data_IF_459158969981
#
_entry.id   IF_459158969981
#
_cell.length_a   1.000
_cell.length_b   1.000
_cell.length_c   1.000
_cell.angle_alpha   90.00
_cell.angle_beta   90.00
_cell.angle_gamma   90.00
#
_symmetry.space_group_name_H-M   'P 1'
#
loop_
_entity.id
_entity.type
_entity.pdbx_description
1 polymer ?
#
# COMPACT_ATOMS: atom_id res chain seq x y z
N UNK A 1 -27.06 -7.98 15.16
CA UNK A 1 -27.92 -7.80 14.61
C UNK A 1 -27.56 -6.96 12.88
N UNK A 2 -28.12 -7.78 11.88
CA UNK A 2 -27.23 -7.70 10.47
C UNK A 2 -28.01 -7.14 9.96
N UNK A 3 -27.07 -6.09 9.54
CA UNK A 3 -27.00 -4.58 8.73
C UNK A 3 -27.20 -5.78 7.02
N UNK A 4 -28.07 -6.04 5.86
CA UNK A 4 -27.35 -6.61 4.84
C UNK A 4 -27.71 -5.29 4.08
N UNK A 5 -26.87 -4.71 3.64
CA UNK A 5 -26.70 -3.99 2.92
C UNK A 5 -27.17 -4.83 1.35
N UNK A 6 -28.39 -4.62 1.04
CA UNK A 6 -28.75 -5.03 -0.62
C UNK A 6 -28.21 -4.11 -1.45
N UNK A 7 -26.74 -4.47 -2.13
CA UNK A 7 -26.31 -3.53 -3.44
C UNK A 7 -26.63 -4.67 -4.66
N UNK A 8 -27.53 -3.98 -5.95
CA UNK A 8 -27.95 -4.88 -6.96
C UNK A 8 -26.27 -5.39 -7.66
N UNK A 9 -25.86 -6.55 -7.63
CA UNK A 9 -24.84 -6.96 -8.22
C UNK A 9 -25.63 -7.11 -9.57
N UNK A 10 -24.42 -5.95 -10.48
CA UNK A 10 -25.20 -5.66 -11.71
C UNK A 10 -24.58 -7.56 -12.64
N UNK A 11 -26.13 -8.49 -13.07
CA UNK A 11 -26.50 -9.62 -13.40
C UNK A 11 -25.92 -9.49 -14.72
N UNK A 12 -24.73 -10.34 -15.04
CA UNK A 12 -24.53 -10.11 -16.41
C UNK A 12 -25.21 -10.46 -17.82
N UNK A 13 -26.25 -10.80 -17.38
CA UNK A 13 -27.70 -11.75 -18.37
C UNK A 13 -28.90 -10.55 -18.60
N UNK A 14 -28.84 -9.47 -18.44
CA UNK A 14 -29.90 -8.64 -18.74
C UNK A 14 -29.32 -7.68 -19.49
N UNK A 15 -29.05 -7.74 -20.76
CA UNK A 15 -29.27 -6.32 -21.65
C UNK A 15 -30.71 -6.51 -22.28
N UNK A 16 -31.49 -5.08 -21.48
CA UNK A 16 -32.02 -4.39 -21.57
C UNK A 16 -31.78 -2.97 -22.14
N UNK A 17 -31.83 -3.19 -23.69
CA UNK A 17 -31.52 -1.85 -24.41
C UNK A 17 -32.54 -0.44 -23.77
N UNK A 18 -32.39 0.06 -23.09
CA UNK A 18 -32.57 1.13 -22.86
C UNK A 18 -31.49 2.36 -23.03
N UNK A 19 -32.13 4.07 -23.58
CA UNK A 19 -31.54 4.98 -23.94
C UNK A 19 -30.71 5.59 -23.00
N UNK A 20 -29.47 5.38 -23.15
CA UNK A 20 -28.26 5.78 -21.98
C UNK A 20 -27.24 7.22 -22.89
N UNK A 21 -27.94 7.54 -24.12
CA UNK A 21 -27.35 8.76 -24.53
C UNK A 21 -27.20 10.24 -23.95
N UNK A 22 -28.06 10.25 -23.23
CA UNK A 22 -28.17 11.91 -22.63
C UNK A 22 -27.31 12.34 -21.36
N UNK A 23 -27.12 11.55 -20.36
CA UNK A 23 -26.32 11.86 -19.23
C UNK A 23 -25.13 11.30 -19.24
N UNK A 24 -24.17 10.77 -19.79
CA UNK A 24 -22.74 10.45 -20.25
C UNK A 24 -22.21 11.98 -20.79
N UNK A 25 -22.69 12.17 -21.92
CA UNK A 25 -22.30 13.57 -22.35
C UNK A 25 -22.23 15.23 -21.46
N UNK A 26 -23.01 15.11 -20.44
CA UNK A 26 -23.09 16.23 -19.41
C UNK A 26 -21.65 16.09 -18.46
N UNK A 27 -21.44 14.48 -18.00
CA UNK A 27 -20.53 14.36 -16.74
C UNK A 27 -19.10 14.54 -17.93
N UNK A 28 -18.82 13.90 -18.53
CA UNK A 28 -17.86 14.38 -19.66
C UNK A 28 -17.24 15.76 -19.18
N UNK A 29 -18.40 16.69 -20.31
CA UNK A 29 -18.47 17.87 -19.91
C UNK A 29 -18.15 18.53 -18.42
N UNK A 30 -17.96 17.84 -17.71
CA UNK A 30 -18.10 18.38 -16.48
C UNK A 30 -16.42 18.38 -15.89
N UNK A 31 -15.73 17.18 -16.55
CA UNK A 31 -14.43 16.87 -16.50
C UNK A 31 -13.57 17.49 -17.62
N UNK A 32 -14.08 17.87 -18.20
CA UNK A 32 -13.43 18.59 -19.55
C UNK A 32 -13.26 20.04 -19.02
N UNK A 33 -14.42 20.98 -18.83
CA UNK A 33 -14.49 21.93 -18.48
C UNK A 33 -13.48 22.47 -16.81
N UNK A 34 -13.06 21.38 -16.14
CA UNK A 34 -12.18 21.26 -15.04
C UNK A 34 -10.84 21.59 -15.39
N UNK A 35 -10.17 20.37 -16.66
CA UNK A 35 -9.02 20.46 -17.27
C UNK A 35 -8.35 21.58 -17.73
N UNK A 36 -9.89 22.14 -18.95
CA UNK A 36 -9.56 23.18 -19.48
C UNK A 36 -9.69 24.41 -18.80
N UNK A 37 -10.29 24.88 -17.77
CA UNK A 37 -10.10 26.02 -16.92
C UNK A 37 -9.02 26.33 -15.84
N UNK A 38 -7.83 24.91 -15.99
CA UNK A 38 -7.11 24.80 -15.11
C UNK A 38 -5.84 25.39 -16.08
N UNK A 39 -4.90 26.46 -15.92
CA UNK A 39 -4.53 26.48 -16.77
C UNK A 39 -2.94 25.71 -17.48
N UNK A 40 -2.47 25.84 -18.49
CA UNK A 40 -1.93 24.38 -18.95
C UNK A 40 -0.59 24.65 -18.47
N UNK A 41 0.23 25.82 -17.62
CA UNK A 41 1.32 26.03 -16.52
C UNK A 41 1.09 25.00 -15.34
N UNK A 42 -0.64 25.49 -14.98
CA UNK A 42 -0.32 24.51 -13.81
C UNK A 42 -0.40 23.16 -13.93
N UNK A 43 -0.97 22.32 -15.10
CA UNK A 43 -1.53 21.25 -15.48
C UNK A 43 -0.21 20.70 -15.98
N UNK A 44 0.86 20.93 -16.29
CA UNK A 44 2.42 20.99 -16.51
C UNK A 44 3.33 20.81 -15.45
N UNK A 45 2.50 21.45 -14.31
CA UNK A 45 3.47 21.47 -12.93
C UNK A 45 2.71 20.16 -12.38
N UNK A 46 1.62 20.09 -12.16
CA UNK A 46 0.89 18.88 -11.15
C UNK A 46 1.49 17.35 -12.25
N UNK A 47 1.02 17.13 -13.29
CA UNK A 47 1.89 15.87 -14.09
C UNK A 47 3.25 15.72 -14.17
N UNK A 48 3.97 17.31 -13.88
CA UNK A 48 5.66 16.93 -13.50
C UNK A 48 5.99 16.11 -12.28
N UNK A 49 4.65 16.99 -11.52
CA UNK A 49 4.95 16.11 -9.79
C UNK A 49 4.40 14.86 -9.20
N UNK A 50 3.54 14.34 -10.23
CA UNK A 50 3.15 12.94 -10.24
C UNK A 50 4.02 12.12 -10.34
N UNK A 51 4.34 12.16 -11.71
CA UNK A 51 5.85 11.75 -12.46
C UNK A 51 6.78 11.23 -11.69
N UNK A 52 7.05 12.29 -10.74
CA UNK A 52 8.52 12.49 -9.88
C UNK A 52 8.37 11.83 -8.75
N UNK A 53 6.68 11.96 -7.92
CA UNK A 53 6.87 11.37 -6.52
C UNK A 53 5.43 10.56 -6.41
N UNK A 54 4.93 10.27 -7.22
CA UNK A 54 4.06 9.04 -7.77
C UNK A 54 4.53 8.01 -8.47
N UNK A 55 4.51 8.16 -9.18
CA UNK A 55 4.82 7.29 -10.31
C UNK A 55 6.33 6.43 -10.09
N UNK A 56 7.44 7.48 -9.86
CA UNK A 56 8.78 6.62 -9.80
C UNK A 56 8.14 5.21 -9.01
N UNK A 57 7.91 5.31 -7.69
CA UNK A 57 6.99 3.31 -6.75
C UNK A 57 6.74 2.71 -7.86
N UNK A 58 5.36 2.85 -8.14
CA UNK A 58 4.26 2.40 -8.78
C UNK A 58 4.74 1.76 -10.13
N UNK A 59 5.00 2.94 -10.99
CA UNK A 59 5.70 2.77 -12.85
C UNK A 59 3.78 2.09 -12.96
N UNK A 60 2.87 3.03 -12.64
CA UNK A 60 1.57 3.00 -13.17
C UNK A 60 1.05 3.16 -14.72
N UNK A 61 1.66 4.34 -14.90
CA UNK A 61 1.58 5.04 -16.19
C UNK A 61 3.20 5.32 -17.17
N UNK A 62 3.39 5.02 -18.43
CA UNK A 62 4.05 5.25 -18.78
C UNK A 62 4.18 6.55 -19.22
N UNK A 63 4.97 7.97 -19.53
CA UNK A 63 4.86 9.27 -19.50
C UNK A 63 4.94 9.29 -21.00
N UNK A 64 5.60 8.66 -21.60
CA UNK A 64 5.65 8.50 -23.27
C UNK A 64 4.41 8.07 -23.95
N UNK A 65 4.13 7.01 -23.39
CA UNK A 65 3.15 6.52 -24.14
C UNK A 65 2.07 7.03 -23.68
N UNK A 66 1.47 7.55 -22.75
CA UNK A 66 0.52 8.14 -22.04
C UNK A 66 0.22 9.67 -22.97
N UNK A 67 1.72 9.78 -23.35
CA UNK A 67 1.39 11.44 -24.25
C UNK A 67 1.15 10.92 -25.28
N UNK A 68 1.63 10.51 -25.90
CA UNK A 68 1.18 9.77 -27.45
C UNK A 68 -0.45 9.28 -27.31
N UNK A 69 -1.03 8.74 -26.51
CA UNK A 69 -2.30 8.06 -26.22
C UNK A 69 -3.24 9.30 -25.77
N UNK A 70 -2.73 10.29 -25.19
CA UNK A 70 -3.50 11.24 -25.30
C UNK A 70 -3.63 12.46 -26.66
N UNK A 71 -2.66 12.34 -27.56
CA UNK A 71 -2.37 13.03 -28.52
C UNK A 71 -3.42 12.16 -29.99
N UNK A 72 -3.11 10.58 -29.82
CA UNK A 72 -4.21 9.83 -30.92
C UNK A 72 -5.78 10.08 -30.29
N UNK A 73 -6.11 10.56 -29.09
CA UNK A 73 -7.16 9.77 -28.57
C UNK A 73 -7.77 8.79 -28.42
N UNK A 74 -6.82 7.83 -27.90
CA UNK A 74 -6.99 6.54 -27.72
C UNK A 74 -7.78 6.11 -26.91
N UNK A 75 -8.59 5.49 -27.01
CA UNK A 75 -10.23 5.34 -25.78
C UNK A 75 -9.44 4.22 -25.07
N UNK A 76 -8.45 3.12 -25.06
CA UNK A 76 -8.39 1.90 -24.31
C UNK A 76 -7.80 2.65 -23.37
N UNK A 77 -6.44 3.48 -23.81
CA UNK A 77 -5.26 3.92 -23.16
C UNK A 77 -5.29 5.51 -22.71
N UNK A 78 -6.32 6.68 -22.92
CA UNK A 78 -6.48 7.67 -22.20
C UNK A 78 -7.80 7.75 -22.33
N UNK A 79 -8.19 8.50 -21.33
CA UNK A 79 -9.39 8.94 -20.65
C UNK A 79 -9.10 10.55 -19.83
N UNK A 80 -10.39 11.16 -19.69
CA UNK A 80 -10.73 12.48 -19.01
C UNK A 80 -10.28 12.14 -17.40
N UNK A 81 -10.57 10.94 -17.04
CA UNK A 81 -10.94 10.40 -15.93
C UNK A 81 -9.25 10.13 -15.48
N UNK A 82 -8.55 9.55 -16.23
CA UNK A 82 -7.57 9.10 -15.81
C UNK A 82 -6.39 10.87 -15.98
N UNK A 83 -7.03 11.41 -16.79
CA UNK A 83 -6.10 12.88 -16.81
C UNK A 83 -6.51 13.61 -15.38
N UNK A 84 -7.73 13.53 -14.83
CA UNK A 84 -8.13 14.57 -14.02
C UNK A 84 -7.26 13.29 -12.24
N UNK A 85 -7.62 12.17 -12.60
CA UNK A 85 -6.50 11.59 -11.43
C UNK A 85 -5.33 11.74 -11.75
N UNK A 86 -4.27 11.84 -12.34
CA UNK A 86 -3.45 12.15 -12.53
C UNK A 86 -2.98 13.67 -11.91
N UNK A 87 -3.41 14.93 -12.14
CA UNK A 87 -3.95 15.88 -11.93
C UNK A 87 -4.07 15.94 -10.28
N UNK A 88 -5.15 15.37 -9.90
CA UNK A 88 -5.38 15.13 -8.40
C UNK A 88 -4.12 14.49 -7.77
N UNK A 89 -3.49 13.86 -8.18
CA UNK A 89 -2.60 12.96 -7.82
C UNK A 89 -1.39 13.66 -7.37
N UNK A 90 -0.47 14.68 -8.60
CA UNK A 90 0.39 15.13 -9.11
C UNK A 90 0.08 16.62 -7.16
N UNK A 91 -1.17 17.13 -7.72
CA UNK A 91 -1.53 18.33 -6.41
C UNK A 91 -1.09 17.87 -5.09
N UNK A 92 -1.01 16.69 -4.62
CA UNK A 92 -1.12 15.96 -3.93
C UNK A 92 0.37 16.42 -2.71
N UNK A 93 1.33 16.16 -3.55
CA UNK A 93 2.55 16.58 -3.33
C UNK A 93 3.41 17.71 -3.82
N UNK A 94 2.21 18.80 -3.90
CA UNK A 94 2.97 19.70 -4.27
C UNK A 94 2.04 20.80 -3.24
N UNK A 95 3.11 22.12 -2.05
CA UNK A 95 2.85 22.77 -1.41
C UNK A 95 1.69 24.08 -1.91
N UNK A 96 0.39 23.98 -1.56
CA UNK A 96 -0.74 25.05 -1.76
C UNK A 96 -0.38 26.15 -1.30
N UNK A 97 0.69 26.90 -0.55
CA UNK A 97 1.03 27.67 -0.47
C UNK A 97 1.03 28.75 -1.52
N UNK A 98 0.85 28.20 -2.81
CA UNK A 98 1.42 29.05 -3.69
C UNK A 98 -0.22 29.70 -4.19
N UNK A 99 -0.74 30.79 -4.54
CA UNK A 99 -1.71 31.48 -4.54
C UNK A 99 -2.53 30.86 -5.91
N UNK A 100 -1.44 30.58 -6.66
CA UNK A 100 -1.94 30.06 -8.26
C UNK A 100 -2.56 28.49 -7.87
N UNK A 101 -2.55 27.71 -6.86
CA UNK A 101 -3.34 26.64 -6.99
C UNK A 101 -4.46 26.60 -5.92
N UNK A 102 -5.20 27.75 -4.97
CA UNK A 102 -6.14 27.46 -4.40
C UNK A 102 -7.31 27.40 -5.14
N UNK A 103 -7.00 27.66 -6.43
CA UNK A 103 -8.67 27.70 -7.73
C UNK A 103 -8.94 26.05 -7.64
N UNK A 104 -8.28 25.10 -7.64
CA UNK A 104 -7.96 24.14 -7.58
C UNK A 104 -7.96 23.12 -6.31
N UNK A 105 -7.34 23.83 -5.13
CA UNK A 105 -7.43 22.93 -4.08
C UNK A 105 -9.17 22.96 -3.81
N UNK A 106 -9.15 22.01 -2.65
CA UNK A 106 -10.19 21.79 -1.80
C UNK A 106 -10.03 22.16 -0.51
N UNK A 107 -11.08 21.88 0.07
CA UNK A 107 -11.12 21.68 2.28
C UNK A 107 -10.59 20.64 2.38
N UNK A 108 -9.44 20.89 2.96
CA UNK A 108 -8.76 19.96 3.98
C UNK A 108 -7.97 19.10 3.15
N UNK A 109 -8.01 17.67 2.95
CA UNK A 109 -7.07 17.12 2.01
C UNK A 109 -7.83 16.12 0.64
N UNK A 110 -8.88 16.87 -0.03
CA UNK A 110 -9.91 16.14 -0.77
C UNK A 110 -9.47 17.39 -1.70
N UNK A 111 -8.76 17.47 -3.17
CA UNK A 111 -9.18 18.83 -3.99
C UNK A 111 -10.05 18.68 -4.75
N UNK A 112 -10.32 19.95 -5.96
CA UNK A 112 -11.84 19.73 -6.60
C UNK A 112 -11.30 18.92 -7.62
N UNK A 113 -10.30 18.27 -8.51
CA UNK A 113 -10.04 17.59 -9.00
C UNK A 113 -10.06 15.92 -8.63
N UNK A 114 -10.30 15.76 -7.30
CA UNK A 114 -10.60 14.57 -6.55
C UNK A 114 -11.66 14.48 -6.45
N UNK A 115 -12.67 15.32 -6.05
CA UNK A 115 -13.84 15.41 -5.69
C UNK A 115 -14.68 14.90 -7.02
N UNK A 116 -14.20 15.58 -8.19
CA UNK A 116 -15.00 15.50 -9.84
C UNK A 116 -14.46 14.08 -10.02
N UNK A 117 -13.34 13.82 -10.30
CA UNK A 117 -13.29 11.89 -10.08
C UNK A 117 -13.86 11.26 -10.03
N UNK A 118 -14.39 11.38 -8.33
CA UNK A 118 -15.18 10.61 -7.52
C UNK A 118 -16.46 10.09 -7.99
N UNK A 119 -17.21 11.80 -7.89
CA UNK A 119 -18.34 12.19 -8.44
C UNK A 119 -18.67 11.68 -9.62
N UNK A 120 -17.42 11.74 -10.54
CA UNK A 120 -17.64 10.94 -12.21
C UNK A 120 -18.11 9.26 -11.94
N UNK A 121 -17.46 9.07 -11.17
CA UNK A 121 -17.64 6.92 -10.63
C UNK A 121 -18.91 6.93 -10.25
N UNK A 122 -19.26 7.75 -9.30
CA UNK A 122 -20.23 7.53 -8.74
C UNK A 122 -21.40 7.70 -9.15
N UNK A 123 -21.67 8.27 -10.29
CA UNK A 123 -22.64 8.70 -11.17
C UNK A 123 -22.78 7.24 -12.41
N UNK A 124 -21.67 6.01 -11.99
CA UNK A 124 -21.84 5.10 -13.01
C UNK A 124 -21.22 5.00 -14.46
N UNK A 125 -20.44 6.54 -14.19
CA UNK A 125 -19.62 6.40 -15.54
C UNK A 125 -17.87 5.43 -15.37
N UNK A 126 -17.81 5.70 -16.67
CA UNK A 126 -16.39 5.50 -16.92
C UNK A 126 -16.37 3.87 -17.94
N UNK A 127 -15.83 3.70 -18.95
CA UNK A 127 -15.53 2.67 -19.96
C UNK A 127 -14.99 1.22 -18.83
N UNK A 128 -15.69 0.70 -17.94
CA UNK A 128 -14.64 -0.58 -17.55
C UNK A 128 -14.14 -1.69 -18.29
N UNK A 129 -13.87 -1.49 -19.81
CA UNK A 129 -13.20 -2.39 -20.22
C UNK A 129 -11.49 -1.81 -20.71
N UNK A 130 -11.48 -0.49 -19.89
CA UNK A 130 -10.10 0.52 -21.10
C UNK A 130 -8.70 0.05 -19.86
N UNK A 131 -7.94 0.00 -19.85
CA UNK A 131 -7.13 0.41 -19.57
C UNK A 131 -6.80 1.45 -18.65
N UNK A 132 -6.87 2.61 -19.69
CA UNK A 132 -7.14 4.14 -18.72
C UNK A 132 -8.23 3.94 -17.17
N UNK A 133 -8.91 3.42 -17.48
CA UNK A 133 -9.96 3.48 -16.39
C UNK A 133 -9.59 2.40 -14.85
N UNK A 134 -8.91 1.41 -15.60
CA UNK A 134 -8.01 0.52 -14.47
C UNK A 134 -6.89 1.60 -13.94
N UNK A 135 -6.30 2.14 -14.53
CA UNK A 135 -5.28 3.40 -13.97
C UNK A 135 -5.79 4.06 -13.42
N UNK A 136 -7.28 4.98 -13.68
CA UNK A 136 -7.76 5.62 -12.59
C UNK A 136 -8.04 5.55 -11.68
N UNK A 137 -8.67 4.21 -11.42
CA UNK A 137 -9.43 3.46 -10.50
C UNK A 137 -8.00 3.27 -9.38
N UNK A 138 -7.09 2.98 -9.54
CA UNK A 138 -5.81 2.62 -8.39
C UNK A 138 -5.41 4.21 -8.13
N UNK A 139 -4.85 5.01 -9.33
CA UNK A 139 -4.98 6.55 -8.47
C UNK A 139 -6.16 7.02 -7.45
N UNK A 140 -7.07 6.93 -7.91
CA UNK A 140 -7.93 7.34 -6.82
C UNK A 140 -8.20 6.52 -5.72
N UNK A 141 -7.75 5.06 -5.49
CA UNK A 141 -7.89 4.43 -4.79
C UNK A 141 -6.76 4.80 -3.26
N UNK A 142 -5.62 5.69 -3.94
CA UNK A 142 -4.64 6.27 -2.69
C UNK A 142 -5.60 7.51 -2.50
N UNK A 143 -6.01 7.90 -3.54
CA UNK A 143 -6.63 9.69 -3.19
C UNK A 143 -7.51 9.13 -1.53
N UNK A 144 -8.28 8.37 -2.22
CA UNK A 144 -9.41 8.64 -1.53
C UNK A 144 -8.94 7.63 0.36
N UNK A 145 -8.31 6.27 0.26
CA UNK A 145 -7.44 6.44 0.94
C UNK A 145 -6.35 7.83 1.85
N UNK A 146 -5.66 9.24 1.05
CA UNK A 146 -5.31 9.82 1.69
C UNK A 146 -6.43 10.64 3.03
N UNK A 147 -7.60 10.71 1.74
CA UNK A 147 -8.37 11.11 2.77
C UNK A 147 -9.09 10.52 3.89
N UNK A 148 -9.05 9.28 4.35
CA UNK A 148 -9.13 8.17 5.27
C UNK A 148 -10.77 7.10 4.79
N UNK A 149 -11.27 7.71 3.23
CA UNK A 149 -12.17 6.60 3.11
C UNK A 149 -11.50 5.47 2.20
N UNK A 150 -11.08 4.78 3.35
CA UNK A 150 -10.37 2.81 3.11
C UNK A 150 -11.30 2.37 2.68
N UNK A 151 -12.42 2.42 2.65
CA UNK A 151 -13.29 1.55 2.24
C UNK A 151 -13.84 1.79 1.23
N UNK A 152 -13.89 2.87 0.58
CA UNK A 152 -13.67 3.75 -1.03
C UNK A 152 -12.94 2.93 -1.71
N UNK A 153 -11.70 3.67 -1.19
CA UNK A 153 -10.22 3.36 -1.66
C UNK A 153 -10.22 1.52 -2.23
N UNK A 154 -10.54 0.92 -0.77
CA UNK A 154 -10.46 -0.62 -1.62
C UNK A 154 -11.27 -1.05 -2.35
N UNK A 155 -12.73 -0.32 -2.59
CA UNK A 155 -13.67 -1.02 -3.46
C UNK A 155 -12.92 -0.60 -4.83
N UNK A 156 -12.63 1.27 -5.22
CA UNK A 156 -11.62 1.33 -6.23
C UNK A 156 -10.38 0.58 -6.57
N UNK A 157 -9.68 0.32 -6.15
CA UNK A 157 -8.64 -0.36 -6.45
C UNK A 157 -9.03 -2.14 -6.54
N UNK A 158 -10.41 -2.62 -5.60
CA UNK A 158 -10.88 -3.92 -6.36
C UNK A 158 -11.05 -4.05 -7.83
N UNK A 159 -11.60 -2.60 -8.09
CA UNK A 159 -12.61 -2.70 -9.42
C UNK A 159 -11.59 -2.70 -10.42
N UNK A 160 -10.85 -2.06 -10.18
CA UNK A 160 -9.30 -2.05 -11.21
C UNK A 160 -8.92 -3.21 -11.51
N UNK A 161 -8.91 -3.98 -10.35
CA UNK A 161 -8.62 -5.59 -11.00
C UNK A 161 -9.42 -6.55 -11.46
N UNK A 162 -10.63 -6.10 -11.57
CA UNK A 162 -11.88 -6.86 -12.03
C UNK A 162 -12.07 -5.85 -13.70
N UNK A 163 -11.51 -4.95 -13.83
CA UNK A 163 -11.73 -4.14 -15.24
C UNK A 163 -11.43 -5.34 -16.49
N UNK A 164 -12.30 -5.13 -17.16
CA UNK A 164 -12.38 -6.21 -18.53
C UNK A 164 -10.85 -6.21 -19.20
N UNK A 165 -10.18 -4.99 -19.25
CA UNK A 165 -8.87 -4.57 -19.63
C UNK A 165 -7.92 -5.47 -19.12
N UNK A 166 -7.61 -5.36 -17.61
CA UNK A 166 -6.83 -5.92 -16.71
C UNK A 166 -7.05 -7.55 -16.39
N UNK A 167 -8.68 -7.97 -16.95
CA UNK A 167 -8.45 -9.15 -16.92
C UNK A 167 -8.26 -9.76 -18.48
N UNK A 168 -7.53 -9.34 -19.76
CA UNK A 168 -7.70 -9.15 -20.85
C UNK A 168 -6.29 -9.18 -21.20
N UNK A 169 -5.37 -8.46 -19.94
CA UNK A 169 -3.79 -8.93 -19.61
C UNK A 169 -3.37 -10.31 -19.38
N UNK A 170 -4.11 -10.95 -18.36
CA UNK A 170 -3.77 -11.97 -17.46
C UNK A 170 -4.34 -12.95 -18.94
N UNK A 171 -4.95 -13.37 -19.65
CA UNK A 171 -4.94 -14.15 -21.17
C UNK A 171 -3.90 -13.60 -21.87
N UNK A 172 -3.90 -12.35 -22.38
CA UNK A 172 -2.84 -12.47 -23.38
C UNK A 172 -1.40 -12.34 -22.88
N UNK A 173 -0.93 -11.93 -21.60
CA UNK A 173 0.26 -12.15 -21.00
C UNK A 173 0.69 -13.73 -21.01
N UNK A 174 -0.33 -14.34 -20.74
CA UNK A 174 0.07 -16.20 -20.79
C UNK A 174 0.40 -16.60 -22.30
N UNK A 175 -0.62 -16.06 -23.56
CA UNK A 175 -0.22 -16.09 -24.76
C UNK A 175 0.60 -15.34 -25.43
N UNK A 176 1.57 -14.65 -24.72
CA UNK A 176 2.39 -12.75 -25.32
C UNK A 176 3.73 -13.98 -25.04
N UNK A 177 4.61 -14.49 -24.36
CA UNK A 177 5.37 -14.72 -23.78
C UNK A 177 6.51 -15.33 -25.18
N UNK A 178 6.21 -14.43 -26.11
CA UNK A 178 7.10 -15.27 -27.97
C UNK A 178 7.32 -13.77 -28.08
N UNK A 179 6.22 -12.59 -28.34
CA UNK A 179 6.71 -11.05 -28.90
C UNK A 179 7.24 -10.17 -27.93
N UNK A 180 8.14 -9.38 -28.68
CA UNK A 180 8.70 -7.83 -27.39
C UNK A 180 7.83 -6.56 -27.80
N UNK A 181 6.45 -6.87 -27.83
CA UNK A 181 5.40 -6.20 -28.59
C UNK A 181 5.18 -5.08 -26.73
N UNK A 182 5.39 -3.54 -26.93
CA UNK A 182 5.24 -2.25 -26.24
C UNK A 182 3.51 -2.33 -25.66
N UNK A 183 2.94 -3.17 -26.34
CA UNK A 183 1.43 -3.47 -25.61
C UNK A 183 1.57 -4.12 -24.77
N UNK A 184 1.96 -5.10 -24.69
CA UNK A 184 2.57 -6.38 -24.10
C UNK A 184 3.18 -6.15 -22.80
N UNK A 185 4.45 -5.07 -22.43
CA UNK A 185 4.73 -4.33 -21.64
C UNK A 185 4.03 -3.30 -20.78
N UNK A 186 3.10 -2.89 -21.25
CA UNK A 186 1.80 -2.20 -20.93
C UNK A 186 1.19 -2.81 -19.87
N UNK A 187 0.96 -3.54 -20.51
CA UNK A 187 -0.58 -4.46 -19.70
C UNK A 187 0.20 -5.23 -18.69
N UNK A 188 1.56 -5.39 -18.96
CA UNK A 188 2.16 -6.40 -17.66
C UNK A 188 2.76 -5.51 -16.54
N UNK A 189 3.11 -3.71 -16.80
CA UNK A 189 2.87 -2.89 -15.59
C UNK A 189 1.50 -2.72 -15.12
N UNK A 190 0.54 -2.32 -15.44
CA UNK A 190 -0.74 -2.75 -15.04
C UNK A 190 -0.83 -3.70 -13.93
N UNK A 191 -0.78 -4.73 -14.57
CA UNK A 191 -1.20 -6.02 -13.98
C UNK A 191 -0.15 -6.33 -12.17
N UNK A 192 1.11 -5.60 -12.26
CA UNK A 192 2.31 -5.68 -11.91
C UNK A 192 1.51 -4.50 -10.83
N UNK A 193 1.35 -3.59 -10.92
CA UNK A 193 0.23 -2.37 -10.03
C UNK A 193 -0.70 -3.02 -9.33
N UNK A 194 -1.93 -3.80 -10.20
CA UNK A 194 -2.80 -4.51 -9.55
C UNK A 194 -2.12 -5.65 -8.35
N UNK A 195 -1.13 -5.91 -8.33
CA UNK A 195 -0.59 -7.29 -7.47
C UNK A 195 -0.20 -6.40 -6.48
N UNK A 196 0.63 -5.39 -6.71
CA UNK A 196 1.05 -4.21 -5.63
C UNK A 196 -0.15 -4.02 -4.59
N UNK A 197 -0.71 -3.65 -5.68
CA UNK A 197 -2.12 -2.71 -4.76
C UNK A 197 -2.71 -3.98 -3.81
N UNK A 198 -2.98 -5.47 -4.52
CA UNK A 198 -3.40 -6.47 -3.25
C UNK A 198 -2.77 -6.39 -2.71
N UNK A 199 -1.45 -6.71 -2.90
CA UNK A 199 -0.80 -7.34 -1.27
C UNK A 199 -1.24 -5.83 0.06
N UNK A 200 -0.93 -4.64 -0.58
CA UNK A 200 -0.86 -3.35 0.12
C UNK A 200 -1.93 -3.82 0.69
N UNK A 201 -3.21 -3.55 0.63
CA UNK A 201 -4.44 -3.82 1.01
C UNK A 201 -4.29 -5.12 1.73
N UNK A 202 -4.58 -5.85 1.73
CA UNK A 202 -3.75 -7.32 2.50
C UNK A 202 -3.44 -7.08 3.48
N UNK A 203 -2.14 -6.35 3.73
CA UNK A 203 -1.54 -6.10 4.75
C UNK A 203 -1.95 -5.15 5.59
N UNK A 204 -2.17 -3.31 4.96
CA UNK A 204 -2.72 -2.74 5.61
C UNK A 204 -4.29 -2.58 6.59
N UNK A 205 -5.26 -3.32 5.90
CA UNK A 205 -6.49 -3.55 6.28
C UNK A 205 -6.95 -5.17 6.40
N UNK A 206 -6.03 -6.11 6.24
CA UNK A 206 -6.46 -7.60 6.42
C UNK A 206 -7.49 -7.56 5.15
N UNK A 207 -7.64 -7.26 4.27
CA UNK A 207 -8.90 -7.19 3.34
C UNK A 207 -8.09 -7.43 1.71
N UNK A 208 -8.71 -9.17 1.44
CA UNK A 208 -7.80 -9.46 0.03
C UNK A 208 -8.47 -8.15 -0.51
N UNK A 209 -8.26 -7.90 -2.26
CA UNK A 209 -8.73 -7.21 -3.25
C UNK A 209 -9.65 -8.18 -3.90
N UNK A 210 -9.71 -9.33 -3.97
CA UNK A 210 -9.82 -10.14 -4.59
C UNK A 210 -9.41 -11.21 -5.91
N UNK A 211 -8.45 -10.90 -6.02
CA UNK A 211 -7.55 -11.23 -7.38
C UNK A 211 -6.84 -12.96 -6.40
N UNK A 212 -7.97 -13.77 -7.19
CA UNK A 212 -7.31 -14.85 -7.05
C UNK A 212 -5.80 -14.85 -7.24
N UNK A 213 -4.73 -13.85 -7.24
CA UNK A 213 -3.19 -13.87 -7.76
C UNK A 213 -2.54 -14.98 -7.28
N UNK A 214 -2.90 -15.70 -6.10
CA UNK A 214 -2.02 -16.76 -5.22
C UNK A 214 -1.90 -18.45 -6.29
N UNK A 215 -2.93 -18.49 -7.45
CA UNK A 215 -2.78 -19.25 -7.84
C UNK A 215 -1.56 -19.10 -9.79
N UNK A 216 -1.91 -17.47 -9.87
CA UNK A 216 -1.06 -17.13 -11.02
C UNK A 216 0.41 -16.90 -10.90
N UNK A 217 0.98 -17.44 -11.40
CA UNK A 217 2.57 -17.17 -11.49
C UNK A 217 2.86 -15.99 -11.80
N UNK A 218 2.31 -14.73 -11.87
CA UNK A 218 2.44 -13.35 -12.21
C UNK A 218 3.36 -12.70 -12.17
N UNK A 219 3.99 -13.28 -10.68
CA UNK A 219 5.13 -12.13 -10.63
C UNK A 219 7.03 -12.78 -11.24
N UNK A 220 6.29 -14.31 -11.59
CA UNK A 220 7.33 -14.87 -12.16
C UNK A 220 7.46 -14.29 -13.90
N UNK A 221 6.03 -14.31 -14.47
CA UNK A 221 5.86 -14.00 -16.13
C UNK A 221 6.16 -12.43 -15.78
N UNK A 222 5.80 -11.67 -15.11
CA UNK A 222 6.08 -10.45 -14.92
C UNK A 222 7.78 -9.51 -14.53
N UNK A 223 8.27 -10.55 -14.27
CA UNK A 223 10.29 -10.78 -14.01
C UNK A 223 10.58 -11.18 -15.30
N UNK A 224 9.91 -12.44 -15.84
CA UNK A 224 10.60 -12.64 -17.38
C UNK A 224 10.56 -11.17 -18.80
N UNK A 225 8.96 -10.71 -18.11
CA UNK A 225 8.83 -9.38 -19.28
C UNK A 225 9.91 -8.30 -18.90
N UNK A 226 10.30 -7.92 -17.42
CA UNK A 226 10.91 -7.10 -17.13
C UNK A 226 12.51 -7.24 -17.39
N UNK A 227 12.92 -8.46 -17.19
CA UNK A 227 14.19 -9.16 -17.89
C UNK A 227 14.51 -8.50 -19.66
N UNK A 228 13.84 -8.69 -20.52
CA UNK A 228 13.63 -8.56 -21.67
C UNK A 228 13.59 -6.93 -22.07
N UNK A 229 12.58 -6.10 -21.31
CA UNK A 229 12.92 -5.22 -21.54
C UNK A 229 13.93 -4.06 -20.88
N UNK A 230 14.84 -4.69 -20.07
CA UNK A 230 15.91 -4.35 -19.77
C UNK A 230 17.19 -4.28 -20.92
N UNK A 231 17.06 -4.94 -22.18
CA UNK A 231 17.32 -5.13 -23.09
C UNK A 231 17.76 -3.68 -23.72
N UNK A 232 16.57 -2.84 -23.63
CA UNK A 232 16.23 -1.30 -24.47
C UNK A 232 16.49 -0.25 -23.29
N UNK A 233 16.27 -0.44 -21.98
CA UNK A 233 16.46 1.29 -21.74
C UNK A 233 18.05 0.90 -20.21
N UNK A 234 18.78 2.07 -20.33
CA UNK A 234 19.96 1.62 -19.75
C UNK A 234 19.60 1.95 -18.56
N UNK A 235 19.51 2.55 -17.56
CA UNK A 235 19.51 2.64 -16.19
C UNK A 235 19.33 1.61 -15.15
N UNK A 236 20.14 0.53 -15.58
CA UNK A 236 20.37 -0.77 -14.76
C UNK A 236 19.46 -0.79 -13.42
N UNK A 237 19.64 0.40 -12.71
CA UNK A 237 19.30 0.41 -11.28
C UNK A 237 18.05 0.61 -10.96
N UNK A 238 17.66 0.82 -12.09
CA UNK A 238 15.68 1.07 -11.84
C UNK A 238 15.07 -0.07 -12.57
N UNK A 239 15.73 -0.94 -13.16
CA UNK A 239 15.15 -2.21 -13.66
C UNK A 239 15.30 -3.55 -12.59
N UNK A 240 16.41 -3.28 -11.64
CA UNK A 240 17.06 -4.05 -10.44
C UNK A 240 16.23 -3.97 -9.35
N UNK A 241 15.82 -2.46 -9.29
CA UNK A 241 14.64 -2.10 -7.90
C UNK A 241 13.50 -2.38 -8.15
N UNK A 242 13.11 -2.55 -9.48
CA UNK A 242 11.51 -2.74 -9.79
C UNK A 242 11.80 -4.03 -9.93
N UNK A 243 12.58 -5.27 -10.40
CA UNK A 243 12.60 -6.94 -10.24
C UNK A 243 12.74 -6.64 -9.04
N UNK A 244 13.72 -6.55 -8.12
CA UNK A 244 13.31 -6.84 -6.82
C UNK A 244 12.01 -6.74 -6.12
N UNK A 245 11.67 -5.45 -6.21
CA UNK A 245 10.06 -5.10 -5.91
C UNK A 245 8.97 -6.40 -6.24
N UNK A 246 8.92 -7.00 -7.48
CA UNK A 246 7.92 -8.28 -8.31
C UNK A 246 8.40 -8.74 -7.36
N UNK A 247 9.85 -9.40 -6.75
CA UNK A 247 9.94 -11.03 -6.19
C UNK A 247 9.43 -10.52 -4.39
N UNK A 248 9.44 -9.51 -3.82
CA UNK A 248 9.57 -9.15 -2.49
C UNK A 248 7.94 -9.71 -2.68
N UNK A 249 7.01 -8.56 -3.62
CA UNK A 249 5.41 -9.05 -3.61
C UNK A 249 5.00 -10.58 -3.75
N UNK A 250 6.09 -11.04 -4.68
CA UNK A 250 5.24 -12.70 -4.46
C UNK A 250 5.59 -13.24 -3.12
N UNK A 251 6.93 -13.09 -2.13
CA UNK A 251 6.80 -13.52 -1.06
C UNK A 251 5.94 -12.98 0.05
N UNK A 252 5.32 -11.92 -0.30
CA UNK A 252 4.35 -10.80 0.61
C UNK A 252 2.92 -11.79 0.49
N UNK A 253 2.78 -12.17 -1.10
CA UNK A 253 1.44 -12.64 -1.11
C UNK A 253 0.93 -13.97 -0.34
N UNK A 254 2.72 -14.85 -0.42
CA UNK A 254 2.29 -16.06 0.36
C UNK A 254 2.35 -16.12 1.80
N UNK A 255 3.19 -14.94 2.51
CA UNK A 255 2.97 -14.40 4.01
C UNK A 255 1.30 -14.21 4.10
N UNK A 256 0.95 -13.49 3.06
CA UNK A 256 -0.49 -12.64 3.61
C UNK A 256 -1.55 -13.77 3.67
N UNK A 257 -1.07 -14.81 2.34
CA UNK A 257 -2.33 -16.09 2.12
C UNK A 257 -2.17 -16.87 3.22
N UNK A 258 -1.14 -17.11 3.88
CA UNK A 258 -1.09 -18.01 5.04
C UNK A 258 -1.44 -17.53 6.46
N UNK A 259 -1.10 -15.75 6.59
CA UNK A 259 -1.98 -15.28 7.31
C UNK A 259 -3.80 -15.32 7.37
N UNK A 260 -3.92 -15.24 6.82
CA UNK A 260 -5.51 -15.36 5.92
C UNK A 260 -5.75 -16.75 6.51
N UNK A 261 -5.38 -17.59 6.30
CA UNK A 261 -5.73 -18.85 6.26
C UNK A 261 -5.83 -19.51 8.17
N UNK A 262 -4.82 -19.22 8.68
CA UNK A 262 -4.97 -19.45 10.19
C UNK A 262 -5.85 -18.40 11.10
N UNK A 263 -5.94 -17.80 10.49
CA UNK A 263 -7.33 -16.67 11.10
C UNK A 263 -8.74 -17.72 11.23
N UNK A 264 -8.82 -18.53 10.74
CA UNK A 264 -10.04 -19.83 10.40
C UNK A 264 -9.63 -21.05 11.44
N UNK A 265 -8.67 -21.10 12.13
CA UNK A 265 -7.92 -22.34 12.99
C UNK A 265 -6.66 -22.16 13.43
N UNK A 266 -6.92 -21.94 15.15
CA UNK A 266 -5.48 -21.34 15.83
C UNK A 266 -5.01 -22.09 16.71
N UNK A 267 -4.68 -23.44 15.66
CA UNK A 267 -4.46 -24.87 16.46
C UNK A 267 -2.81 -24.60 16.10
N UNK A 268 -1.83 -24.76 16.84
CA UNK A 268 -0.36 -24.66 16.83
C UNK A 268 0.73 -23.92 15.84
N UNK A 269 1.50 -23.37 16.21
CA UNK A 269 2.47 -22.50 15.65
C UNK A 269 3.43 -23.41 14.25
N UNK A 270 2.99 -23.51 13.26
CA UNK A 270 3.42 -24.30 12.49
C UNK A 270 4.70 -23.57 12.17
N UNK A 271 5.72 -23.85 13.42
CA UNK A 271 7.22 -23.89 13.17
C UNK A 271 7.95 -23.69 11.66
N UNK A 272 7.59 -24.85 11.25
CA UNK A 272 8.35 -25.07 10.00
C UNK A 272 7.99 -24.14 8.81
N UNK A 273 6.80 -23.44 8.79
CA UNK A 273 6.90 -22.40 7.71
C UNK A 273 6.81 -21.07 8.44
N UNK A 274 7.16 -20.66 9.36
CA UNK A 274 7.96 -19.72 10.11
C UNK A 274 9.13 -19.22 9.62
N UNK A 275 9.92 -20.62 9.92
CA UNK A 275 11.00 -20.77 9.23
C UNK A 275 11.22 -21.01 7.75
N UNK A 276 10.35 -21.35 6.88
CA UNK A 276 10.56 -21.29 5.74
C UNK A 276 10.01 -19.60 5.05
N UNK A 277 9.52 -19.16 5.55
CA UNK A 277 9.34 -17.68 4.89
C UNK A 277 10.56 -17.15 6.10
N UNK A 278 11.03 -17.50 6.83
CA UNK A 278 12.18 -16.48 7.13
C UNK A 278 13.69 -16.73 6.45
N UNK A 279 13.67 -17.58 6.27
CA UNK A 279 15.08 -18.12 5.52
C UNK A 279 14.59 -17.63 3.71
N UNK A 280 13.90 -17.84 3.39
CA UNK A 280 13.20 -16.78 2.34
C UNK A 280 13.43 -15.30 2.13
N UNK A 281 12.63 -14.86 2.84
CA UNK A 281 13.23 -13.55 3.00
C UNK A 281 14.71 -13.22 3.04
N UNK A 282 15.20 -14.25 4.45
CA UNK A 282 17.13 -13.70 4.28
C UNK A 282 17.19 -13.77 3.00
N UNK A 283 16.89 -14.89 2.58
CA UNK A 283 18.12 -15.29 1.26
C UNK A 283 17.72 -14.48 0.06
N UNK A 284 16.19 -13.80 -0.13
CA UNK A 284 16.05 -12.70 -0.94
C UNK A 284 16.89 -11.28 -0.73
N UNK A 285 17.24 -11.27 0.27
CA UNK A 285 18.06 -9.51 0.80
C UNK A 285 18.75 -9.65 0.84
N UNK A 286 19.70 -10.80 0.93
CA UNK A 286 20.93 -11.57 0.79
C UNK A 286 21.56 -11.37 -1.02
N UNK A 287 20.70 -11.56 -1.70
CA UNK A 287 20.83 -12.22 -3.25
C UNK A 287 20.62 -10.80 -3.57
N UNK A 288 20.40 -9.84 -3.21
CA UNK A 288 20.02 -8.08 -3.99
C UNK A 288 21.71 -7.83 -4.48
N UNK A 289 21.02 -7.20 -6.08
CA UNK A 289 22.36 -6.19 -6.27
C UNK A 289 23.50 -5.41 -5.75
N UNK A 290 24.51 -5.39 -5.93
CA UNK A 290 25.10 -4.48 -5.09
C UNK A 290 24.83 -3.00 -5.14
N UNK A 291 24.35 -2.85 -6.31
CA UNK A 291 23.53 -1.40 -6.79
C UNK A 291 21.95 -0.90 -5.94
N UNK A 292 21.38 -2.01 -5.60
CA UNK A 292 20.79 -1.59 -4.57
C UNK A 292 20.30 -2.10 -3.09
N UNK A 293 21.65 -2.91 -2.40
CA UNK A 293 22.08 -3.56 -1.35
C UNK A 293 21.89 -2.22 -0.41
N UNK A 294 21.25 -2.15 0.76
CA UNK A 294 21.72 -1.24 1.98
C UNK A 294 22.89 -0.47 2.27
N UNK A 295 23.81 0.00 0.99
CA UNK A 295 24.69 0.37 1.62
C UNK A 295 25.21 2.27 1.12
N UNK A 296 26.14 2.91 2.40
CA UNK A 296 26.45 4.35 2.37
C UNK A 296 26.02 4.68 1.31
N UNK A 297 27.00 4.26 -0.01
CA UNK A 297 26.84 5.06 -1.46
C UNK A 297 25.40 5.05 -1.70
N UNK A 298 25.09 3.77 -2.03
CA UNK A 298 23.56 3.93 -2.63
C UNK A 298 22.76 4.73 -1.83
N UNK A 299 22.53 4.69 -0.70
CA UNK A 299 21.80 5.74 0.27
C UNK A 299 21.73 6.92 -0.15
N UNK A 300 23.03 7.62 -0.56
CA UNK A 300 23.45 8.71 -0.78
C UNK A 300 22.77 9.07 -2.16
N UNK A 301 22.45 8.58 -3.09
CA UNK A 301 22.21 8.74 -4.56
C UNK A 301 21.15 7.98 -4.31
N UNK A 302 20.12 6.85 -3.93
CA UNK A 302 18.92 6.16 -3.83
C UNK A 302 17.79 7.21 -4.49
N UNK A 303 16.80 6.59 -4.82
CA UNK A 303 15.13 7.18 -4.94
C UNK A 303 14.40 7.17 -3.95
N UNK A 304 13.20 7.50 -3.67
CA UNK A 304 12.58 6.81 -3.10
C UNK A 304 12.15 5.48 -2.45
N UNK A 305 11.58 4.98 -4.08
CA UNK A 305 11.30 3.49 -3.98
C UNK A 305 12.02 2.47 -3.50
N UNK A 306 13.79 3.20 -3.22
CA UNK A 306 14.43 2.23 -2.99
C UNK A 306 14.05 1.83 -1.23
N UNK A 307 14.09 3.17 -0.25
CA UNK A 307 13.85 3.28 1.40
C UNK A 307 12.57 3.00 0.88
N UNK A 308 11.68 2.38 0.71
CA UNK A 308 10.14 1.80 0.43
C UNK A 308 10.81 0.49 0.80
N UNK A 309 11.02 -0.08 -0.49
CA UNK A 309 12.19 -1.46 -0.57
C UNK A 309 12.52 -2.22 0.71
N UNK A 310 13.57 -1.66 1.19
CA UNK A 310 13.76 -1.65 2.08
C UNK A 310 12.79 -1.82 3.72
N UNK A 311 12.22 -1.26 3.54
CA UNK A 311 10.94 -1.16 4.47
C UNK A 311 9.91 -1.78 4.42
N UNK A 312 9.83 -2.31 3.41
CA UNK A 312 8.63 -3.67 3.26
C UNK A 312 9.38 -4.49 3.81
N UNK A 313 10.66 -4.93 2.95
CA UNK A 313 11.51 -6.12 4.01
C UNK A 313 10.95 -6.13 5.37
N UNK A 314 11.66 -5.10 6.07
CA UNK A 314 11.57 -5.31 7.11
C UNK A 314 10.31 -5.30 8.09
N UNK A 315 9.17 -4.97 7.13
CA UNK A 315 7.77 -4.99 7.74
C UNK A 315 7.07 -6.64 7.98
N UNK A 316 8.00 -7.28 6.06
CA UNK A 316 7.13 -8.38 6.12
C UNK A 316 7.64 -9.31 7.35
N UNK A 317 8.89 -9.08 7.47
CA UNK A 317 9.89 -10.02 9.04
C UNK A 317 9.67 -9.73 9.95
N UNK A 318 8.88 -8.50 10.26
CA UNK A 318 7.94 -8.26 11.66
C UNK A 318 6.75 -8.93 11.69
N UNK A 319 5.84 -8.95 10.42
CA UNK A 319 4.56 -9.81 10.14
C UNK A 319 4.90 -10.96 10.35
N UNK A 320 6.07 -11.73 9.67
CA UNK A 320 6.23 -13.32 9.80
C UNK A 320 5.99 -14.02 11.40
N UNK A 321 7.10 -12.90 12.39
CA UNK A 321 7.69 -13.13 13.56
C UNK A 321 6.67 -12.80 14.57
N UNK A 322 5.35 -11.58 14.44
CA UNK A 322 4.38 -11.11 15.55
C UNK A 322 3.72 -11.96 15.91
N UNK A 323 3.26 -13.04 14.84
CA UNK A 323 2.69 -14.24 15.35
C UNK A 323 3.11 -15.32 16.70
N UNK A 324 4.53 -15.10 16.65
CA UNK A 324 5.33 -15.89 18.06
C UNK A 324 5.64 -15.41 18.82
N UNK A 325 5.35 -13.66 19.06
CA UNK A 325 5.96 -12.96 20.04
C UNK A 325 5.17 -12.92 21.35
N UNK A 326 4.43 -13.64 21.70
CA UNK A 326 3.05 -14.23 22.97
C UNK A 326 3.61 -13.59 23.57
N UNK A 327 2.90 -12.13 24.19
CA UNK A 327 3.47 -11.08 24.89
C UNK A 327 2.74 -11.30 26.48
N UNK A 328 1.93 -12.50 26.09
CA UNK A 328 1.36 -13.45 27.56
C UNK A 328 1.61 -14.96 27.28
N UNK A 329 2.41 -15.37 28.78
CA UNK A 329 2.60 -17.31 29.00
C UNK A 329 1.32 -17.99 28.67
N UNK A 330 1.42 -18.49 27.74
CA UNK A 330 0.25 -19.59 27.75
C UNK A 330 0.47 -20.48 29.33
N UNK A 331 -0.61 -20.31 30.31
CA UNK A 331 -0.68 -20.65 31.59
C UNK A 331 -1.27 -21.89 31.47
N UNK A 332 -1.79 -22.31 30.00
CA UNK A 332 -2.69 -23.41 29.71
C UNK A 332 -2.34 -24.65 28.89
N UNK A 333 -1.00 -24.52 29.20
CA UNK A 333 -0.24 -25.72 28.09
C UNK A 333 0.37 -26.82 29.27
N UNK A 334 -0.10 -27.67 29.96
CA UNK A 334 0.61 -28.51 30.68
C UNK A 334 2.16 -28.93 30.54
N UNK A 335 3.09 -29.24 31.67
CA UNK A 335 3.90 -28.62 32.17
C UNK A 335 5.43 -29.92 31.03
N UNK A 336 5.36 -29.41 30.64
CA UNK A 336 6.03 -30.26 29.21
C UNK A 336 7.17 -30.01 28.10
N UNK A 337 8.17 -30.12 27.79
CA UNK A 337 9.29 -29.75 26.84
C UNK A 337 8.75 -28.84 25.56
N UNK A 338 7.15 -28.76 25.05
CA UNK A 338 6.95 -27.94 24.35
C UNK A 338 6.57 -26.38 24.89
N UNK A 339 6.82 -26.36 26.47
CA UNK A 339 6.46 -24.89 26.64
C UNK A 339 7.96 -24.07 26.57
N UNK A 340 8.76 -24.84 26.93
CA UNK A 340 9.63 -23.90 26.66
C UNK A 340 10.52 -23.38 25.61
N UNK A 341 10.51 -24.74 24.52
CA UNK A 341 10.47 -24.42 22.53
C UNK A 341 9.63 -23.35 22.95
N UNK A 342 8.58 -23.00 23.14
CA UNK A 342 7.83 -22.40 22.60
C UNK A 342 8.16 -20.24 22.97
N UNK A 343 8.37 -21.11 24.74
CA UNK A 343 8.64 -19.55 24.84
C UNK A 343 10.38 -18.62 24.75
N UNK A 344 11.18 -19.98 24.24
CA UNK A 344 12.19 -19.08 23.47
C UNK A 344 12.07 -18.95 22.14
N UNK A 345 11.27 -19.35 21.50
CA UNK A 345 10.66 -18.83 19.89
C UNK A 345 10.15 -17.44 20.57
N UNK A 346 9.15 -17.17 21.18
CA UNK A 346 8.21 -15.98 21.38
C UNK A 346 9.48 -14.86 21.59
N UNK A 347 11.03 -15.37 22.65
CA UNK A 347 11.70 -14.07 23.31
C UNK A 347 12.39 -13.83 21.91
N UNK A 348 12.80 -15.19 20.92
CA UNK A 348 13.49 -15.09 19.80
C UNK A 348 13.05 -14.04 18.85
N UNK A 349 11.59 -14.12 18.35
CA UNK A 349 10.56 -13.60 17.47
C UNK A 349 10.47 -12.04 17.97
N UNK A 350 10.09 -11.74 19.23
CA UNK A 350 10.25 -10.69 19.95
C UNK A 350 11.79 -9.95 19.32
N UNK A 351 12.86 -9.99 19.74
CA UNK A 351 14.00 -9.66 19.49
C UNK A 351 13.82 -9.58 18.08
N UNK A 352 13.45 -10.43 17.04
CA UNK A 352 13.96 -9.92 15.47
C UNK A 352 12.66 -9.18 14.68
N UNK A 353 11.37 -9.13 15.94
CA UNK A 353 10.23 -7.64 15.42
C UNK A 353 10.87 -6.15 15.92
N UNK A 354 11.92 -6.26 16.98
CA UNK A 354 12.61 -5.41 17.50
C UNK A 354 13.56 -5.18 16.87
N UNK A 355 14.24 -5.33 16.20
CA UNK A 355 15.59 -4.96 15.38
C UNK A 355 14.94 -4.63 14.30
N UNK A 356 13.70 -4.95 13.41
CA UNK A 356 13.46 -4.80 12.13
C UNK A 356 12.82 -3.55 12.48
N UNK A 357 11.83 -3.67 13.49
CA UNK A 357 11.33 -1.83 13.77
C UNK A 357 12.36 -1.03 13.65
N UNK A 358 13.22 -0.89 14.57
CA UNK A 358 14.67 0.09 14.69
C UNK A 358 15.08 -0.02 13.06
N UNK A 359 15.32 -1.07 11.99
CA UNK A 359 15.07 -0.80 10.71
C UNK A 359 14.60 0.05 9.54
N UNK A 360 12.67 -0.38 10.11
CA UNK A 360 12.06 0.53 9.50
C UNK A 360 12.09 2.09 9.97
N UNK A 361 12.48 2.29 11.23
CA UNK A 361 12.55 3.57 11.71
C UNK A 361 14.56 4.04 10.87
N UNK A 362 15.54 3.70 11.22
CA UNK A 362 16.04 4.12 10.69
C UNK A 362 16.46 4.34 8.93
N UNK A 363 15.75 3.39 8.22
CA UNK A 363 15.02 3.95 7.16
C UNK A 363 14.44 5.18 6.42
N UNK A 364 13.09 5.69 7.54
CA UNK A 364 12.42 6.48 7.57
C UNK A 364 13.31 7.89 7.31
N UNK A 365 14.28 7.45 8.52
CA UNK A 365 15.78 8.74 9.17
C UNK A 365 16.26 9.17 7.98
N UNK A 366 16.49 8.13 7.16
CA UNK A 366 17.36 8.16 6.02
C UNK A 366 16.61 8.85 4.58
N UNK A 367 15.67 8.13 4.96
CA UNK A 367 14.35 8.72 3.45
C UNK A 367 14.71 9.90 4.17
N UNK A 368 13.94 10.80 5.26
CA UNK A 368 13.88 12.01 5.83
C UNK A 368 14.91 12.87 5.19
N UNK A 369 15.73 12.85 5.50
CA UNK A 369 17.05 13.16 5.07
C UNK A 369 16.90 14.23 3.60
N UNK A 370 16.61 12.92 2.80
CA UNK A 370 16.72 13.44 1.35
C UNK A 370 15.80 13.79 0.61
N UNK A 371 14.56 13.41 1.48
CA UNK A 371 13.20 13.64 0.84
C UNK A 371 12.02 14.39 1.59
N UNK A 372 11.22 15.21 1.24
CA UNK A 372 10.46 15.92 1.77
C UNK A 372 9.17 14.56 2.57
N UNK A 373 8.47 14.84 3.42
CA UNK A 373 7.38 14.08 4.26
C UNK A 373 6.30 14.13 2.86
N UNK A 374 6.03 15.21 1.86
CA UNK A 374 5.05 15.49 1.75
C UNK A 374 5.18 14.74 0.19
N UNK A 375 6.31 14.04 -0.28
CA UNK A 375 6.33 13.19 -1.64
C UNK A 375 6.57 11.54 -0.76
N UNK A 376 6.06 11.69 0.37
CA UNK A 376 6.09 10.37 0.86
C UNK A 376 4.45 9.24 0.42
N UNK A 377 4.65 8.39 -0.16
CA UNK A 377 4.23 7.12 -1.19
C UNK A 377 3.36 6.85 0.87
N UNK A 378 2.07 6.66 0.80
CA UNK A 378 0.79 6.29 1.68
C UNK A 378 1.28 4.71 1.99
N UNK A 379 2.15 4.03 1.30
CA UNK A 379 2.71 2.11 1.58
C UNK A 379 3.54 2.75 3.15
N UNK A 380 4.59 4.37 3.19
CA UNK A 380 5.09 4.60 4.45
C UNK A 380 4.57 4.47 5.70
N UNK A 381 2.95 5.12 5.37
CA UNK A 381 2.29 4.75 6.94
C UNK A 381 2.38 3.55 7.39
N UNK A 382 2.11 2.77 6.36
CA UNK A 382 1.55 1.54 6.73
C UNK A 382 2.86 0.48 7.25
N UNK A 383 3.95 0.86 6.94
CA UNK A 383 5.44 0.30 7.57
C UNK A 383 5.52 1.19 8.85
N UNK A 384 5.88 2.32 9.17
CA UNK A 384 5.40 2.93 9.82
C UNK A 384 4.47 2.30 11.34
N UNK A 385 3.47 2.01 10.73
CA UNK A 385 2.57 1.25 11.96
C UNK A 385 2.53 0.09 12.30
N UNK A 386 3.16 -0.78 11.08
CA UNK A 386 3.91 -2.15 11.47
C UNK A 386 4.98 -1.90 12.65
N UNK A 387 5.73 -0.69 12.49
CA UNK A 387 7.01 -1.29 13.71
C UNK A 387 6.37 -0.83 14.71
N UNK A 388 5.54 0.56 14.50
CA UNK A 388 4.79 0.67 15.90
C UNK A 388 4.05 -0.09 16.71
N UNK A 389 3.20 -1.50 15.88
CA UNK A 389 2.90 -2.05 16.78
C UNK A 389 3.99 -3.27 17.83
N UNK A 390 5.15 -2.89 17.28
CA UNK A 390 6.17 -3.78 18.21
C UNK A 390 6.30 -2.98 19.47
N UNK A 391 6.80 -1.41 19.27
CA UNK A 391 7.10 -0.57 20.43
C UNK A 391 5.61 -0.84 21.64
N UNK A 392 4.58 -0.36 20.70
CA UNK A 392 3.52 -0.55 21.58
C UNK A 392 3.57 -1.58 22.49
N UNK A 393 3.50 -2.79 21.74
CA UNK A 393 3.61 -4.12 22.76
C UNK A 393 4.64 -4.03 23.16
N UNK A 394 5.82 -3.76 23.18
CA UNK A 394 7.15 -3.65 24.27
C UNK A 394 6.34 -2.68 25.34
N UNK A 395 5.78 -2.03 25.51
CA UNK A 395 5.93 -0.94 26.42
C UNK A 395 4.48 -0.92 27.19
N UNK A 396 3.84 -2.47 26.64
CA UNK A 396 2.04 -2.49 27.64
C UNK A 396 2.88 -3.86 28.32
N UNK A 397 3.70 -4.98 27.43
CA UNK A 397 4.50 -5.83 28.29
C UNK A 397 5.05 -5.42 29.44
N UNK A 398 5.15 -4.26 30.19
CA UNK A 398 6.09 -3.83 31.04
C UNK A 398 7.35 -4.47 30.68
N UNK A 399 8.61 -4.29 30.79
CA UNK A 399 10.10 -4.80 30.65
C UNK A 399 10.49 -5.70 31.89
N UNK A 400 11.05 -6.64 31.53
CA UNK A 400 11.74 -7.27 32.80
C UNK A 400 12.95 -6.65 33.42
N UNK A 401 13.40 -5.48 33.01
CA UNK A 401 14.24 -4.95 33.44
C UNK A 401 15.36 -5.19 32.16
N UNK A 402 14.90 -5.75 31.08
CA UNK A 402 16.35 -6.11 30.95
C UNK A 402 16.65 -5.28 29.21
N UNK A 403 15.14 -5.33 29.05
CA UNK A 403 14.85 -5.04 27.52
C UNK A 403 15.19 -3.38 27.62
N UNK A 404 15.59 -2.24 26.63
CA UNK A 404 15.69 -1.38 26.58
C UNK A 404 14.58 -0.44 26.34
N UNK A 405 14.40 0.73 27.34
CA UNK A 405 12.51 1.39 26.80
C UNK A 405 12.61 1.70 25.67
N UNK A 406 11.33 1.60 24.72
CA UNK A 406 11.30 2.04 23.56
C UNK A 406 10.67 3.80 23.56
N UNK A 407 10.93 4.20 24.61
CA UNK A 407 10.07 5.71 24.47
C UNK A 407 11.05 6.61 23.25
N UNK A 408 12.34 6.66 23.08
CA UNK A 408 12.54 7.60 21.83
C UNK A 408 12.47 6.93 20.98
N UNK A 409 12.06 6.13 20.44
CA UNK A 409 11.09 5.62 19.11
C UNK A 409 10.17 5.64 18.59
N UNK A 410 9.49 5.56 20.10
CA UNK A 410 7.79 6.17 20.32
C UNK A 410 8.02 7.37 19.71
N UNK A 411 8.83 8.48 20.27
CA UNK A 411 9.28 9.88 20.30
C UNK A 411 8.82 10.34 18.91
N UNK A 412 10.26 9.47 18.27
CA UNK A 412 10.01 9.59 16.85
C UNK A 412 9.37 9.15 15.90
N UNK A 413 8.43 8.24 16.15
CA UNK A 413 7.31 7.48 15.46
C UNK A 413 6.45 8.70 15.69
N UNK A 414 5.48 9.13 16.74
CA UNK A 414 4.63 10.30 16.87
C UNK A 414 4.87 11.52 16.31
N UNK A 415 6.61 11.60 15.96
CA UNK A 415 6.56 13.28 15.27
C UNK A 415 6.71 12.87 13.88
N UNK A 416 6.91 11.49 13.39
CA UNK A 416 6.71 11.21 11.92
C UNK A 416 5.34 11.17 11.98
N UNK A 417 4.66 10.45 11.94
CA UNK A 417 2.88 10.55 11.75
C UNK A 417 2.49 11.66 12.36
N UNK A 418 3.01 12.68 13.05
CA UNK A 418 2.38 14.21 13.56
C UNK A 418 2.75 14.95 11.77
N UNK A 419 3.78 14.82 11.24
CA UNK A 419 4.04 15.35 9.84
C UNK A 419 2.95 14.49 8.95
N UNK A 420 3.32 13.06 8.72
CA UNK A 420 2.63 12.24 7.81
C UNK A 420 0.74 12.47 7.84
N UNK A 421 0.40 12.64 9.03
CA UNK A 421 -1.21 13.18 9.45
C UNK A 421 -1.71 14.06 8.78
N UNK A 422 -1.14 15.50 8.32
CA UNK A 422 -1.07 16.77 7.61
C UNK A 422 -1.14 16.25 6.20
N UNK A 423 -0.90 15.20 5.38
CA UNK A 423 -0.70 14.27 4.14
C UNK A 423 -2.42 13.10 4.08
N UNK A 424 -2.31 12.49 5.31
CA UNK A 424 -2.66 11.41 5.58
C UNK A 424 -3.66 10.60 6.01
N UNK A 425 -4.91 10.96 6.18
CA UNK A 425 -5.46 10.80 7.62
C UNK A 425 -5.56 9.22 8.42
N UNK A 426 -5.33 8.36 7.69
CA UNK A 426 -4.88 7.64 8.02
C UNK A 426 -3.42 7.26 9.45
N UNK A 427 -2.84 8.78 9.16
CA UNK A 427 -1.49 8.69 10.21
C UNK A 427 -2.08 9.32 11.34
N UNK A 428 -3.52 10.06 11.47
CA UNK A 428 -3.29 10.70 12.56
C UNK A 428 -3.94 9.88 14.00
N UNK A 429 -4.29 8.30 13.94
CA UNK A 429 -4.56 8.17 15.02
C UNK A 429 -3.07 7.28 15.40
N UNK A 430 -2.41 7.04 14.44
CA UNK A 430 -1.28 6.42 15.12
C UNK A 430 -0.54 7.46 16.21
N UNK A 431 -0.73 8.62 15.30
CA UNK A 431 -0.22 9.66 16.03
C UNK A 431 -0.61 10.13 17.40
N UNK A 432 -2.18 9.89 17.50
CA UNK A 432 -2.85 10.28 18.85
C UNK A 432 -2.34 9.08 19.85
N UNK A 433 -2.14 7.62 19.32
CA UNK A 433 -2.07 6.76 20.21
C UNK A 433 -0.36 6.80 20.66
N UNK A 434 0.37 6.99 19.76
CA UNK A 434 1.86 6.85 20.71
C UNK A 434 2.16 8.33 21.30
N UNK A 435 1.34 9.39 20.71
CA UNK A 435 1.86 10.85 21.64
C UNK A 435 0.99 10.63 23.34
N UNK A 436 0.16 9.80 23.43
CA UNK A 436 -0.32 9.63 24.48
C UNK A 436 0.80 8.82 25.84
N UNK A 437 1.21 7.76 24.77
CA UNK A 437 2.61 6.84 25.90
C UNK A 437 3.57 8.13 25.93
N UNK A 438 3.82 8.92 25.45
CA UNK A 438 4.87 9.83 25.94
C UNK A 438 4.62 10.32 27.07
N UNK A 439 3.41 10.98 28.03
CA UNK A 439 3.84 11.29 28.99
C UNK A 439 3.19 10.33 30.05
N UNK A 440 2.88 9.13 29.57
CA UNK A 440 2.11 8.21 30.67
C UNK A 440 2.00 6.83 29.64
N UNK A 441 3.27 5.99 30.10
CA UNK A 441 3.14 4.89 28.96
C UNK A 441 2.51 4.19 29.28
N UNK A 442 1.40 3.87 30.31
CA UNK A 442 0.44 3.02 30.75
C UNK A 442 -1.07 2.99 30.32
N UNK A 443 -1.04 4.96 29.91
CA UNK A 443 -2.70 5.02 29.29
C UNK A 443 -2.82 4.98 28.20
N UNK A 444 -2.05 4.17 27.47
CA UNK A 444 -2.53 2.97 26.31
C UNK A 444 -3.67 2.55 26.14
N UNK A 445 -3.80 2.09 27.06
CA UNK A 445 -5.52 0.95 27.15
C UNK A 445 -6.89 2.00 26.95
N UNK A 446 -6.30 3.18 27.75
CA UNK A 446 -7.83 4.61 27.49
C UNK A 446 -7.70 4.98 25.76
N UNK A 447 -6.14 4.89 25.20
CA UNK A 447 -6.72 5.83 23.81
C UNK A 447 -6.95 4.36 22.78
N UNK A 448 -6.54 3.12 23.35
CA UNK A 448 -7.03 1.63 22.14
C UNK A 448 -8.49 1.60 22.39
N UNK A 449 -9.08 1.83 23.97
CA UNK A 449 -10.33 1.82 23.93
C UNK A 449 -11.48 2.56 23.37
N UNK A 450 -10.81 3.86 22.58
CA UNK A 450 -11.24 5.12 21.90
C UNK A 450 -11.13 4.87 20.32
N UNK A 451 -10.83 3.53 19.63
CA UNK A 451 -10.38 3.45 18.45
C UNK A 451 -11.67 3.57 17.69
N UNK A 452 -11.95 4.77 17.21
CA UNK A 452 -13.51 4.78 16.28
C UNK A 452 -13.31 4.72 15.14
N UNK A 453 -12.44 3.74 14.52
CA UNK A 453 -11.61 4.00 12.84
C UNK A 453 -11.56 2.29 12.20
N UNK A 454 -11.91 1.92 11.26
CA UNK A 454 -12.38 0.33 10.16
C UNK A 454 -11.36 -0.35 11.11
N UNK A 455 -10.99 -2.13 10.97
CA UNK A 455 -9.65 -2.46 11.05
C UNK A 455 -8.64 -2.33 10.65
N UNK A 456 -7.77 -1.47 11.31
CA UNK A 456 -6.62 -1.55 10.66
C UNK A 456 -5.47 -2.59 11.57
N UNK A 457 -4.31 -2.63 9.87
CA UNK A 457 -3.35 -3.25 10.89
C UNK A 457 -3.00 -3.37 12.64
N UNK A 458 -3.06 -1.98 12.87
CA UNK A 458 -3.13 -1.63 14.19
C UNK A 458 -4.34 -2.23 15.26
N UNK A 459 -5.57 -2.02 14.77
CA UNK A 459 -6.62 -2.51 15.69
C UNK A 459 -6.25 -3.89 15.45
N UNK A 460 -6.41 -4.51 14.41
CA UNK A 460 -5.79 -6.18 14.14
C UNK A 460 -5.24 -6.91 15.31
N UNK A 461 -3.86 -6.03 15.11
CA UNK A 461 -2.53 -6.87 15.60
C UNK A 461 -2.68 -6.13 17.16
N UNK A 462 -3.70 -5.11 17.92
CA UNK A 462 -3.93 -5.13 19.57
C UNK A 462 -5.45 -5.48 19.83
N UNK A 463 -5.80 -6.15 18.77
CA UNK A 463 -7.37 -6.43 19.34
C UNK A 463 -6.81 -7.99 20.93
N UNK A 464 -6.11 -8.76 20.40
CA UNK A 464 -5.45 -9.64 22.00
C UNK A 464 -5.42 -8.86 23.39
N UNK A 465 -4.68 -7.66 23.02
CA UNK A 465 -4.05 -6.77 24.36
C UNK A 465 -5.82 -6.18 24.74
N UNK A 466 -6.73 -5.94 23.95
CA UNK A 466 -7.82 -4.92 24.16
C UNK A 466 -8.77 -6.14 24.96
N UNK A 467 -9.03 -7.45 24.46
CA UNK A 467 -10.02 -8.27 24.97
C UNK A 467 -9.47 -9.25 26.76
N UNK A 468 -7.94 -8.99 26.34
CA UNK A 468 -7.94 -9.24 27.50
C UNK A 468 -7.44 -8.89 29.67
N UNK A 469 -7.76 -7.62 29.24
CA UNK A 469 -8.27 -7.28 29.82
C UNK A 469 -9.75 -7.00 30.38
N UNK A 470 -10.74 -6.52 29.39
CA UNK A 470 -12.14 -6.28 30.28
C UNK A 470 -12.77 -7.96 30.54
N UNK A 471 -11.51 -9.14 30.76
CA UNK A 471 -11.85 -10.17 31.22
C UNK A 471 -10.89 -10.44 32.58
N UNK A 472 -10.46 -9.27 32.90
CA UNK A 472 -9.65 -9.42 34.21
C UNK A 472 -10.25 -8.30 35.74
N UNK A 473 -11.26 -7.59 34.67
CA UNK A 473 -12.30 -6.82 35.51
C UNK A 473 -13.72 -7.47 35.66
#
# INVERSE_FOLDING_TARGET
MNHEYHWNIINPSTIETSDTTDTTDTTDTTLYNLISGTSGQTQSLLMNSFWQNYNDLTNLVDPDAFSRYEQSQDRDWYSLLLRVCLLAMGLRHINVNESTLCDISGEGRESKLHRAAKNYLERGQGDTNTFAFAQALLILADLECGVGRTESGWMYASESTRARGTLSSIEAIRFSLQTSDEEAQARARILSCCNFYDQFWRISFVRPIGLGFTGLRVPKILQKLSSEAAISCPSSNMLELRSAWLRLLDITSRITTDMESKLRSPKRPAFHKLATMDTELHRWYAGLPASIQWLPNNISEARLSYFILHQHYHSLLILVHWRSTYYKTYEEYDDGDDASLINQLSLTSRKICRENALRVLRTMQACTKRFDCQNMPMITVQHLMIASTVFIAQTLAGGNGEEPSPLEEVEYLAQAFSKLSTIFQLAEEPYRILSSMIPNPGSVLGALQNLRSPPTILHFILKPFIHQELSSV
#
